data_IF_199471681444
#
_entry.id   IF_199471681444
#
_cell.length_a   1.000
_cell.length_b   1.000
_cell.length_c   1.000
_cell.angle_alpha   90.00
_cell.angle_beta   90.00
_cell.angle_gamma   90.00
#
_symmetry.space_group_name_H-M   'P 1'
#
loop_
_entity.id
_entity.type
_entity.pdbx_description
1 polymer ?
#
# COMPACT_ATOMS: atom_id res chain seq x y z
N UNK A 1 -26.92 -4.43 44.99
CA UNK A 1 -27.07 -3.09 44.25
C UNK A 1 -25.62 -3.48 43.41
N UNK A 2 -25.55 -4.08 43.13
CA UNK A 2 -24.37 -4.36 41.92
C UNK A 2 -25.53 -4.98 40.68
N UNK A 3 -26.66 -5.21 40.68
CA UNK A 3 -27.69 -5.89 39.41
C UNK A 3 -27.60 -4.44 38.50
N UNK A 4 -28.19 -3.37 38.83
CA UNK A 4 -28.51 -2.17 38.62
C UNK A 4 -27.41 -1.65 37.42
N UNK A 5 -26.20 -1.67 37.61
CA UNK A 5 -24.69 -1.20 37.37
C UNK A 5 -24.12 -2.00 36.23
N UNK A 6 -24.65 -3.37 36.05
CA UNK A 6 -24.15 -4.48 35.36
C UNK A 6 -25.35 -4.12 34.14
N UNK A 7 -26.38 -3.80 34.04
CA UNK A 7 -27.39 -3.56 33.08
C UNK A 7 -27.44 -2.19 32.33
N UNK A 8 -26.69 -1.24 32.81
CA UNK A 8 -26.42 0.02 32.89
C UNK A 8 -25.33 0.04 31.38
N UNK A 9 -23.93 -0.81 31.83
CA UNK A 9 -22.86 -0.95 31.19
C UNK A 9 -23.02 -1.71 29.77
N UNK A 10 -24.10 -2.42 29.93
CA UNK A 10 -24.05 -3.41 28.80
C UNK A 10 -24.90 -2.89 27.79
N UNK A 11 -25.86 -1.68 28.03
CA UNK A 11 -26.85 -0.61 27.63
C UNK A 11 -25.99 -0.14 26.42
N UNK A 12 -24.68 0.66 27.34
CA UNK A 12 -23.65 1.40 26.74
C UNK A 12 -22.94 0.80 25.76
N UNK A 13 -22.93 -0.43 25.73
CA UNK A 13 -21.93 -1.15 25.08
C UNK A 13 -22.49 -1.24 23.84
N UNK A 14 -23.99 -2.02 24.00
CA UNK A 14 -24.76 -2.41 22.95
C UNK A 14 -25.28 -0.50 21.65
N UNK A 15 -25.21 0.04 22.69
CA UNK A 15 -25.52 1.54 22.32
C UNK A 15 -23.93 1.92 21.13
N UNK A 16 -23.08 1.59 21.92
CA UNK A 16 -21.42 1.68 21.14
C UNK A 16 -21.50 1.34 20.28
N UNK A 17 -22.01 -0.09 20.41
CA UNK A 17 -22.36 -0.93 18.72
C UNK A 17 -22.62 -1.03 17.55
N UNK A 18 -24.38 -0.22 17.84
CA UNK A 18 -25.16 -0.04 16.97
C UNK A 18 -24.67 1.32 16.61
N UNK A 19 -24.24 1.81 16.93
CA UNK A 19 -23.38 3.30 16.47
C UNK A 19 -22.39 3.52 15.89
N UNK A 20 -21.35 2.05 15.75
CA UNK A 20 -20.52 1.80 15.30
C UNK A 20 -20.78 1.25 13.99
N UNK A 21 -21.69 0.34 13.44
CA UNK A 21 -22.45 -0.27 13.07
C UNK A 21 -23.07 0.03 11.94
N UNK A 22 -23.80 1.92 12.44
CA UNK A 22 -24.39 2.42 11.96
C UNK A 22 -23.07 3.23 10.89
N UNK A 23 -22.21 3.72 11.25
CA UNK A 23 -20.96 4.42 11.07
C UNK A 23 -20.64 3.59 9.38
N UNK A 24 -20.60 2.23 10.15
CA UNK A 24 -19.64 1.27 9.36
C UNK A 24 -20.37 1.35 7.97
N UNK A 25 -21.81 1.22 8.15
CA UNK A 25 -22.73 1.43 6.87
C UNK A 25 -22.60 2.74 5.90
N UNK A 26 -22.52 3.69 6.81
CA UNK A 26 -22.61 4.84 6.42
C UNK A 26 -21.40 5.27 5.67
N UNK A 27 -20.49 4.72 6.19
CA UNK A 27 -18.82 4.95 5.36
C UNK A 27 -19.05 3.85 4.28
N UNK A 28 -19.57 2.81 4.21
CA UNK A 28 -19.29 1.95 3.35
C UNK A 28 -20.26 2.10 2.20
N UNK A 29 -20.95 2.56 2.34
CA UNK A 29 -22.20 3.22 1.11
C UNK A 29 -21.50 4.61 0.63
N UNK A 30 -20.64 5.43 1.39
CA UNK A 30 -20.19 6.60 0.55
C UNK A 30 -18.65 6.36 0.32
N UNK A 31 -18.00 4.86 0.76
CA UNK A 31 -17.21 4.74 0.14
C UNK A 31 -17.54 3.90 -1.33
N UNK A 32 -18.67 3.02 -1.59
CA UNK A 32 -19.76 2.60 -2.68
C UNK A 32 -19.67 3.69 -3.48
N UNK A 33 -20.15 4.83 -2.78
CA UNK A 33 -20.70 5.94 -3.48
C UNK A 33 -19.77 6.71 -4.39
N UNK A 34 -18.37 6.62 -3.80
CA UNK A 34 -17.50 7.34 -4.44
C UNK A 34 -17.10 6.36 -5.55
N UNK A 35 -16.72 4.85 -5.37
CA UNK A 35 -16.27 3.97 -6.24
C UNK A 35 -17.69 3.99 -7.39
N UNK A 36 -18.95 4.49 -7.25
CA UNK A 36 -20.16 4.24 -7.85
C UNK A 36 -20.11 5.81 -8.59
N UNK A 37 -19.86 6.73 -8.12
CA UNK A 37 -20.10 8.33 -8.45
C UNK A 37 -19.08 8.18 -9.44
N UNK A 38 -17.99 7.93 -10.10
CA UNK A 38 -16.91 8.02 -11.37
C UNK A 38 -17.54 6.58 -11.95
N UNK A 39 -18.87 6.29 -12.01
CA UNK A 39 -19.55 5.29 -13.34
C UNK A 39 -20.02 5.66 -14.59
N UNK A 40 -20.12 7.19 -14.25
CA UNK A 40 -20.64 8.09 -15.06
C UNK A 40 -18.75 7.87 -16.81
N UNK A 41 -18.38 7.37 -16.19
CA UNK A 41 -17.38 6.67 -17.15
C UNK A 41 -16.75 5.64 -16.97
N UNK A 42 -17.63 4.41 -16.62
CA UNK A 42 -16.92 3.11 -16.94
C UNK A 42 -15.99 2.35 -17.54
N UNK A 43 -15.85 3.52 -18.69
CA UNK A 43 -14.14 3.07 -19.73
C UNK A 43 -13.08 3.62 -18.91
N UNK A 44 -13.30 4.86 -18.34
CA UNK A 44 -12.09 5.35 -17.23
C UNK A 44 -11.57 4.63 -15.98
N UNK A 45 -13.18 3.93 -15.44
CA UNK A 45 -12.71 3.34 -13.97
C UNK A 45 -12.01 1.98 -14.62
N UNK A 46 -12.44 0.80 -15.13
CA UNK A 46 -12.19 -0.22 -15.42
C UNK A 46 -10.36 0.03 -15.61
N UNK A 47 -10.24 1.01 -16.68
CA UNK A 47 -8.94 1.60 -17.41
C UNK A 47 -8.08 1.84 -15.86
N UNK A 48 -8.49 2.85 -15.08
CA UNK A 48 -7.72 3.20 -14.23
C UNK A 48 -7.29 1.81 -13.02
N UNK A 49 -8.14 0.82 -12.69
CA UNK A 49 -8.22 -0.18 -11.66
C UNK A 49 -6.99 -1.20 -12.83
N UNK A 50 -7.08 -1.28 -13.80
CA UNK A 50 -6.53 -2.37 -14.71
C UNK A 50 -5.21 -1.87 -14.61
N UNK A 51 -4.72 -0.44 -15.01
CA UNK A 51 -3.48 -0.06 -14.92
C UNK A 51 -2.87 -0.11 -13.52
N UNK A 52 -3.46 -0.21 -12.12
CA UNK A 52 -3.03 -0.46 -10.70
C UNK A 52 -2.92 -1.52 -10.82
N UNK A 53 -3.64 -2.40 -11.30
CA UNK A 53 -3.43 -3.88 -10.89
C UNK A 53 -2.53 -4.74 -11.76
N UNK A 54 -2.09 -3.93 -12.66
CA UNK A 54 -0.92 -4.75 -13.56
C UNK A 54 0.56 -3.77 -12.58
N UNK A 55 0.40 -2.81 -12.71
CA UNK A 55 1.46 -2.32 -11.41
C UNK A 55 1.73 -3.26 -10.33
N UNK A 56 0.83 -3.42 -9.43
CA UNK A 56 0.55 -4.44 -8.31
C UNK A 56 0.87 -5.89 -8.61
N UNK A 57 0.95 -6.28 -9.84
CA UNK A 57 1.46 -7.81 -9.79
C UNK A 57 2.61 -7.88 -10.52
N UNK A 58 2.92 -6.61 -10.96
CA UNK A 58 4.68 -6.48 -11.67
C UNK A 58 5.77 -6.46 -10.30
N UNK A 59 5.46 -6.04 -9.57
CA UNK A 59 5.67 -6.18 -8.32
C UNK A 59 6.12 -7.17 -7.17
N UNK A 60 4.40 -8.00 -7.20
CA UNK A 60 4.02 -8.64 -6.74
C UNK A 60 4.83 -10.10 -6.79
N UNK A 61 4.66 -10.57 -8.59
CA UNK A 61 5.21 -11.32 -8.77
C UNK A 61 6.39 -11.96 -8.42
N UNK A 62 7.47 -11.19 -8.36
CA UNK A 62 9.15 -11.16 -7.91
C UNK A 62 9.17 -11.55 -6.45
N UNK A 63 8.55 -10.89 -5.31
CA UNK A 63 8.13 -10.63 -4.13
C UNK A 63 7.69 -12.00 -3.90
N UNK A 64 6.41 -12.48 -4.49
CA UNK A 64 5.86 -13.65 -3.49
C UNK A 64 7.07 -15.12 -3.35
N UNK A 65 7.51 -15.63 -4.79
CA UNK A 65 8.00 -16.63 -4.82
C UNK A 65 9.51 -16.38 -3.62
N UNK A 66 10.00 -15.07 -3.75
CA UNK A 66 11.23 -14.89 -2.80
C UNK A 66 11.07 -14.69 -1.28
N UNK A 67 9.31 -14.86 -0.82
CA UNK A 67 9.27 -14.50 0.43
C UNK A 67 8.94 -16.22 0.63
N UNK A 68 8.25 -17.29 -0.21
CA UNK A 68 8.01 -18.36 0.14
C UNK A 68 9.06 -19.04 0.08
N UNK A 69 9.94 -18.86 -0.29
CA UNK A 69 11.17 -19.50 -0.50
C UNK A 69 12.27 -19.78 0.79
N UNK A 70 11.51 -18.26 1.40
CA UNK A 70 12.62 -17.71 2.94
C UNK A 70 11.67 -18.20 3.72
N UNK A 71 10.37 -18.39 3.82
CA UNK A 71 9.41 -18.71 4.95
C UNK A 71 8.98 -20.02 4.74
N UNK A 72 8.66 -20.19 3.56
CA UNK A 72 8.07 -21.30 3.15
C UNK A 72 6.45 -21.40 2.73
N UNK A 73 5.98 -21.95 2.44
CA UNK A 73 4.92 -22.04 1.32
C UNK A 73 3.80 -21.81 2.22
N UNK A 74 3.42 -22.31 3.28
CA UNK A 74 2.42 -22.20 4.14
C UNK A 74 2.21 -20.72 5.00
N UNK A 75 3.73 -20.35 5.12
CA UNK A 75 3.69 -18.94 6.32
C UNK A 75 3.97 -17.93 5.49
N UNK A 76 3.68 -18.03 3.69
CA UNK A 76 3.79 -16.91 3.00
C UNK A 76 2.44 -16.17 2.38
N UNK A 77 1.72 -17.53 2.71
CA UNK A 77 0.03 -17.54 2.19
C UNK A 77 -0.64 -16.46 3.01
N UNK A 78 -0.13 -17.17 4.59
CA UNK A 78 -0.44 -16.34 5.79
C UNK A 78 -0.14 -15.12 5.77
N UNK A 79 0.52 -14.81 5.96
CA UNK A 79 1.28 -13.48 5.53
C UNK A 79 0.94 -12.78 4.38
N UNK A 80 0.95 -12.90 3.52
CA UNK A 80 0.40 -12.01 2.20
C UNK A 80 -1.22 -11.82 2.82
N UNK A 81 -1.77 -13.00 3.11
CA UNK A 81 -3.54 -12.85 3.50
C UNK A 81 -3.32 -11.89 4.51
N UNK A 82 -2.50 -11.62 5.17
CA UNK A 82 -2.74 -10.34 6.64
C UNK A 82 -2.25 -9.20 6.21
N UNK A 83 -1.18 -8.95 4.81
CA UNK A 83 -0.84 -8.08 4.57
C UNK A 83 -2.45 -7.55 3.60
N UNK A 84 -2.90 -8.52 2.78
CA UNK A 84 -3.89 -7.87 2.43
C UNK A 84 -5.02 -7.26 3.18
N UNK A 85 -5.42 -8.45 3.94
CA UNK A 85 -6.48 -7.81 5.16
C UNK A 85 -6.01 -6.07 5.55
N UNK A 86 -4.62 -5.49 6.01
CA UNK A 86 -4.20 -4.82 6.31
C UNK A 86 -4.36 -3.60 6.13
N UNK A 87 -4.30 -3.32 4.46
CA UNK A 87 -3.90 -2.93 3.06
C UNK A 87 -5.51 -2.81 3.29
N UNK A 88 -6.34 -3.56 2.95
CA UNK A 88 -7.88 -3.03 2.65
C UNK A 88 -8.26 -2.53 3.85
N UNK A 89 -8.08 -3.29 5.24
CA UNK A 89 -8.27 -2.17 6.47
C UNK A 89 -8.47 -0.35 6.52
N UNK A 90 -6.71 -0.34 5.34
CA UNK A 90 -5.99 1.01 6.07
C UNK A 90 -6.65 1.36 5.09
N UNK A 91 -7.21 1.23 3.95
CA UNK A 91 -7.85 1.61 2.62
C UNK A 91 -9.60 2.53 3.24
N UNK A 92 -10.24 1.30 4.05
CA UNK A 92 -11.02 1.92 4.76
C UNK A 92 -11.10 2.92 5.43
N UNK A 93 -9.88 2.88 6.76
CA UNK A 93 -9.68 4.26 7.47
C UNK A 93 -9.25 5.34 6.58
N UNK A 94 -8.53 4.90 5.73
CA UNK A 94 -8.53 6.20 5.24
C UNK A 94 -9.13 6.81 4.28
N UNK A 95 -10.69 5.84 3.66
CA UNK A 95 -11.80 6.49 3.50
C UNK A 95 -13.02 7.10 4.94
N UNK A 96 -12.58 6.60 5.54
CA UNK A 96 -12.99 7.28 6.72
C UNK A 96 -12.72 8.65 7.23
N UNK A 97 -11.32 8.89 7.10
CA UNK A 97 -10.76 9.95 7.21
C UNK A 97 -10.50 11.12 6.32
N UNK A 98 -10.79 10.69 4.97
CA UNK A 98 -11.28 11.89 3.84
C UNK A 98 -12.93 11.98 4.09
N UNK A 99 -13.91 11.53 4.01
CA UNK A 99 -15.21 12.21 4.34
C UNK A 99 -14.97 12.39 5.68
N UNK A 100 -14.86 12.13 6.65
CA UNK A 100 -15.16 13.19 7.47
C UNK A 100 -14.38 14.43 7.81
N UNK A 101 -12.86 14.64 7.15
CA UNK A 101 -12.37 15.89 6.55
C UNK A 101 -13.03 16.57 5.07
N UNK A 102 -13.61 15.99 4.36
CA UNK A 102 -14.41 16.12 3.30
C UNK A 102 -12.89 16.80 2.63
N UNK A 103 -11.72 16.31 2.60
CA UNK A 103 -10.75 16.41 1.79
C UNK A 103 -10.96 15.44 0.65
N UNK A 104 -9.83 15.95 -0.47
CA UNK A 104 -9.62 15.13 -1.60
C UNK A 104 -7.84 14.62 -2.03
N UNK A 105 -7.17 14.83 -0.91
CA UNK A 105 -5.80 14.60 -1.01
C UNK A 105 -5.37 14.27 0.12
N UNK A 106 -4.89 13.06 0.24
CA UNK A 106 -4.12 12.27 1.32
C UNK A 106 -3.12 13.12 2.23
N UNK A 107 -2.56 14.78 1.83
CA UNK A 107 -1.58 15.02 2.44
C UNK A 107 -3.00 16.35 3.25
N UNK A 108 -4.16 16.56 2.63
CA UNK A 108 -4.84 17.50 3.43
C UNK A 108 -5.53 16.82 4.37
N UNK A 109 -6.10 15.81 4.36
CA UNK A 109 -6.30 14.27 5.32
C UNK A 109 -5.52 14.60 6.68
N UNK A 110 -4.34 14.34 6.28
CA UNK A 110 -3.30 14.27 7.52
C UNK A 110 -3.52 15.89 8.30
N UNK A 111 -3.62 16.98 7.40
CA UNK A 111 -2.99 18.26 7.73
C UNK A 111 -4.45 18.74 8.80
N UNK A 112 -5.49 18.43 8.10
CA UNK A 112 -6.68 18.44 9.06
C UNK A 112 -7.09 17.42 10.45
N UNK A 113 -6.04 16.11 10.19
CA UNK A 113 -6.49 15.19 11.43
C UNK A 113 -5.12 15.49 12.32
N UNK A 114 -4.18 15.58 11.93
CA UNK A 114 -3.09 15.32 12.80
C UNK A 114 -2.12 16.85 12.81
N UNK A 115 -2.33 17.68 12.49
CA UNK A 115 -1.81 18.85 11.82
C UNK A 115 -0.54 18.93 10.91
N UNK A 116 0.06 20.30 10.64
CA UNK A 116 0.99 20.26 9.99
C UNK A 116 1.74 19.47 9.99
N UNK A 117 2.72 19.50 11.45
CA UNK A 117 3.93 18.82 11.36
C UNK A 117 4.06 17.11 10.51
N UNK A 118 2.64 16.92 10.94
CA UNK A 118 2.38 15.47 9.65
C UNK A 118 2.08 15.35 8.92
N UNK A 119 1.65 16.55 7.82
CA UNK A 119 1.95 16.63 6.47
C UNK A 119 3.10 16.70 6.37
N UNK A 120 4.51 17.07 6.89
CA UNK A 120 5.69 17.58 6.40
C UNK A 120 6.29 15.93 6.39
N UNK A 121 6.04 15.13 7.61
CA UNK A 121 6.56 13.85 7.91
C UNK A 121 5.98 13.28 6.67
N UNK A 122 4.53 12.78 6.50
CA UNK A 122 3.97 12.44 5.47
C UNK A 122 4.63 13.03 4.10
N UNK A 123 4.91 13.96 3.38
CA UNK A 123 5.38 14.05 2.62
C UNK A 123 7.17 13.73 2.46
N UNK A 124 7.52 13.56 3.31
CA UNK A 124 8.98 13.22 3.15
C UNK A 124 9.26 11.94 3.05
N UNK A 125 8.13 10.84 3.77
CA UNK A 125 7.93 9.60 3.69
C UNK A 125 7.52 9.05 2.34
N UNK A 126 7.00 9.74 1.43
CA UNK A 126 6.17 9.86 0.60
C UNK A 126 6.74 9.98 -0.92
N UNK A 127 7.51 10.44 -0.85
CA UNK A 127 9.12 10.84 -1.38
C UNK A 127 10.50 9.85 -1.50
N UNK A 128 10.50 9.70 -0.24
CA UNK A 128 11.70 8.53 0.55
C UNK A 128 11.09 6.70 -0.40
N UNK A 129 9.85 6.56 -0.38
CA UNK A 129 8.94 4.94 -0.24
C UNK A 129 9.65 4.99 -1.73
N UNK A 130 8.53 5.69 -2.51
CA UNK A 130 9.00 5.37 -4.28
C UNK A 130 10.64 5.39 -4.75
N UNK A 131 10.68 6.18 -3.88
CA UNK A 131 12.51 6.37 -4.24
C UNK A 131 13.49 5.37 -4.61
N UNK A 132 13.50 5.14 -3.21
CA UNK A 132 13.77 3.68 -2.21
C UNK A 132 13.65 2.21 -3.41
N UNK A 133 12.63 2.16 -3.92
CA UNK A 133 12.06 1.07 -5.03
C UNK A 133 12.78 1.31 -6.14
N UNK A 134 12.84 2.71 -6.84
CA UNK A 134 12.81 2.90 -7.65
C UNK A 134 15.02 2.43 -7.59
N UNK A 135 15.53 2.98 -6.66
CA UNK A 135 16.62 2.10 -6.74
C UNK A 135 17.02 1.20 -6.48
N UNK A 136 16.57 0.29 -5.31
CA UNK A 136 16.48 -1.06 -5.88
C UNK A 136 15.82 -1.78 -6.89
N UNK A 137 15.14 -1.58 -7.93
CA UNK A 137 15.00 -2.03 -8.98
C UNK A 137 16.18 -1.91 -9.63
N UNK A 138 16.66 -0.63 -9.83
CA UNK A 138 18.06 -0.64 -10.61
C UNK A 138 19.04 -1.52 -10.17
N UNK A 139 19.44 -1.69 -8.60
CA UNK A 139 20.45 -2.31 -8.53
C UNK A 139 19.77 -3.79 -8.77
N UNK A 140 18.78 -4.52 -8.81
CA UNK A 140 18.35 -5.60 -8.85
C UNK A 140 19.04 -6.09 -10.97
N UNK A 141 18.04 -4.87 -11.47
CA UNK A 141 18.54 -5.20 -13.00
C UNK A 141 20.08 -5.29 -12.81
N UNK A 142 21.02 -4.33 -12.51
CA UNK A 142 22.23 -4.53 -12.70
C UNK A 142 23.16 -5.82 -12.34
N UNK A 143 22.09 -6.54 -11.10
CA UNK A 143 22.78 -7.70 -11.31
C UNK A 143 22.62 -8.79 -11.97
N UNK A 144 21.02 -8.96 -12.42
CA UNK A 144 20.56 -9.73 -13.59
C UNK A 144 21.34 -9.89 -14.79
N UNK A 145 21.54 -8.50 -14.90
CA UNK A 145 22.54 -8.16 -16.50
C UNK A 145 23.81 -8.07 -16.23
N UNK A 146 24.43 -8.26 -15.08
CA UNK A 146 25.72 -8.99 -15.17
C UNK A 146 26.32 -9.98 -15.26
N UNK A 147 24.68 -11.35 -14.54
CA UNK A 147 24.99 -12.31 -14.90
C UNK A 147 24.89 -12.92 -16.03
N UNK A 148 24.02 -11.85 -17.26
CA UNK A 148 23.62 -12.54 -18.26
C UNK A 148 24.80 -12.21 -19.20
N UNK A 149 25.94 -10.73 -18.83
CA UNK A 149 27.12 -10.53 -19.71
C UNK A 149 28.21 -11.89 -19.08
N UNK A 150 28.40 -11.79 -17.87
CA UNK A 150 29.05 -13.58 -17.94
C UNK A 150 28.95 -14.70 -18.74
N UNK A 151 27.55 -14.92 -18.52
CA UNK A 151 27.42 -16.36 -19.45
C UNK A 151 27.31 -15.93 -20.97
N UNK A 152 27.59 -14.99 -21.39
CA UNK A 152 27.91 -14.76 -23.16
C UNK A 152 28.68 -14.20 -23.73
N UNK A 153 29.30 -13.41 -23.02
CA UNK A 153 31.24 -12.58 -23.66
C UNK A 153 32.36 -12.82 -22.60
N UNK A 154 32.71 -13.74 -22.23
CA UNK A 154 34.16 -13.98 -21.10
C UNK A 154 34.94 -13.24 -21.38
N UNK A 155 35.29 -12.53 -22.71
CA UNK A 155 36.40 -11.86 -23.32
C UNK A 155 36.43 -10.53 -22.96
N UNK A 156 35.38 -9.99 -22.42
CA UNK A 156 35.36 -8.35 -21.84
C UNK A 156 34.96 -8.22 -20.18
N UNK A 157 35.62 -9.04 -19.58
CA UNK A 157 35.64 -9.15 -18.06
C UNK A 157 36.25 -8.13 -17.59
N UNK A 158 36.44 -7.49 -17.51
CA UNK A 158 37.30 -5.95 -15.92
C UNK A 158 36.48 -5.22 -16.16
N UNK A 159 36.31 -4.49 -17.34
CA UNK A 159 35.55 -3.13 -17.20
C UNK A 159 34.25 -2.95 -16.44
N UNK A 160 33.36 -3.95 -16.98
CA UNK A 160 31.75 -4.42 -16.78
C UNK A 160 31.30 -4.15 -15.11
N UNK A 161 31.98 -4.80 -14.82
CA UNK A 161 31.54 -5.33 -13.41
C UNK A 161 31.88 -3.90 -12.28
N UNK A 162 32.64 -3.47 -12.20
CA UNK A 162 32.60 -2.03 -11.08
C UNK A 162 31.80 -0.46 -12.24
N UNK A 163 31.73 -0.53 -13.20
CA UNK A 163 30.94 0.50 -13.77
C UNK A 163 29.67 1.19 -13.70
N UNK A 164 28.83 -0.51 -14.36
CA UNK A 164 27.42 -0.56 -14.51
C UNK A 164 26.81 -0.47 -12.96
N UNK A 165 27.44 -1.00 -11.94
CA UNK A 165 26.25 -1.18 -10.79
C UNK A 165 26.63 0.60 -10.27
N UNK A 166 27.89 1.35 -10.06
CA UNK A 166 28.57 2.27 -9.90
C UNK A 166 27.66 3.37 -10.82
N UNK A 167 27.65 3.33 -11.85
CA UNK A 167 26.91 4.42 -12.68
C UNK A 167 26.05 4.00 -12.30
N UNK A 168 24.83 3.19 -12.21
CA UNK A 168 23.05 3.12 -12.17
C UNK A 168 23.29 3.85 -10.53
N UNK A 169 24.24 3.43 -9.35
CA UNK A 169 24.21 4.27 -8.12
C UNK A 169 24.67 5.82 -8.27
N UNK A 170 25.10 6.34 -9.14
CA UNK A 170 25.39 7.25 -9.32
C UNK A 170 24.63 8.57 -10.48
N UNK A 171 23.88 7.47 -11.43
CA UNK A 171 22.97 8.17 -12.08
C UNK A 171 21.09 8.63 -11.75
N UNK A 172 21.25 8.07 -10.24
CA UNK A 172 20.04 8.13 -9.60
C UNK A 172 20.20 9.09 -8.10
#
# INVERSE_FOLDING_TARGET
LGKKRLNKAHVLQLGMSNKVKEIHHNLFSKALGIFSSSKDNKNSLFMSAFNTTNCMIGSGIIALPYAAQKCGLGLSLILSTFAGLLSAYTCLLLTRACVQTGSKSYMEVVEKTLGRVAKFLLSICNILFPSSISIAYGVAIADNLTLVFENLLPEISFLQYRLIPLAICLAL
#
